data_IF_010237217067
#
_entry.id   IF_010237217067
#
_cell.length_a   1.000
_cell.length_b   1.000
_cell.length_c   1.000
_cell.angle_alpha   90.00
_cell.angle_beta   90.00
_cell.angle_gamma   90.00
#
_symmetry.space_group_name_H-M   'P 1'
#
loop_
_entity.id
_entity.type
_entity.pdbx_description
1 polymer ?
#
# COMPACT_ATOMS: atom_id res chain seq x y z
N UNK A 1 23.33 -51.40 14.22
CA UNK A 1 21.74 -50.75 13.44
C UNK A 1 21.91 -49.29 14.29
N UNK A 2 22.23 -48.33 13.55
CA UNK A 2 21.97 -47.00 14.11
C UNK A 2 21.75 -46.19 13.41
N UNK A 3 20.45 -46.16 13.54
CA UNK A 3 19.54 -45.27 12.05
C UNK A 3 20.11 -43.69 12.40
N UNK A 4 20.68 -43.15 11.22
CA UNK A 4 20.99 -42.14 11.49
C UNK A 4 19.71 -40.90 10.92
N UNK A 5 19.23 -40.58 12.36
CA UNK A 5 17.75 -39.21 11.77
C UNK A 5 18.79 -38.61 10.39
N UNK A 6 17.99 -38.06 9.30
CA UNK A 6 17.94 -37.18 8.26
C UNK A 6 17.64 -36.03 8.97
N UNK A 7 18.23 -34.90 9.55
CA UNK A 7 18.28 -33.87 9.38
C UNK A 7 17.34 -32.80 8.82
N UNK A 8 16.20 -32.65 9.44
CA UNK A 8 15.18 -31.34 8.44
C UNK A 8 15.96 -30.30 7.86
N UNK A 9 16.28 -30.33 6.73
CA UNK A 9 16.58 -28.96 6.14
C UNK A 9 15.23 -28.37 6.10
N UNK A 10 15.45 -27.20 6.98
CA UNK A 10 14.44 -26.21 6.86
C UNK A 10 14.20 -25.55 5.93
N UNK A 11 13.39 -26.03 4.79
CA UNK A 11 13.45 -25.33 3.54
C UNK A 11 12.72 -24.38 3.68
N UNK A 12 12.57 -22.85 4.29
CA UNK A 12 12.15 -22.13 3.92
C UNK A 12 12.48 -21.66 3.12
N UNK A 13 11.60 -21.74 1.89
CA UNK A 13 11.93 -21.30 0.38
C UNK A 13 11.98 -19.67 0.52
N UNK A 14 12.60 -18.95 0.66
CA UNK A 14 12.91 -17.59 0.40
C UNK A 14 11.95 -17.26 -0.50
N UNK A 15 11.21 -16.20 -0.04
CA UNK A 15 10.26 -15.43 -0.91
C UNK A 15 10.63 -15.29 -2.34
N UNK A 16 10.54 -15.77 -3.24
CA UNK A 16 10.67 -15.56 -4.84
C UNK A 16 10.52 -14.21 -5.13
N UNK A 17 11.12 -12.83 -5.56
CA UNK A 17 11.32 -11.82 -6.05
C UNK A 17 11.91 -11.24 -7.18
N UNK A 18 10.93 -10.31 -8.26
CA UNK A 18 11.82 -9.59 -9.20
C UNK A 18 12.87 -8.94 -8.67
N UNK A 19 13.69 -8.71 -9.87
CA UNK A 19 15.13 -7.36 -9.67
C UNK A 19 14.21 -6.71 -8.78
N UNK A 20 15.19 -5.86 -8.21
CA UNK A 20 14.98 -4.32 -7.69
C UNK A 20 14.58 -3.36 -8.39
N UNK A 21 13.14 -2.99 -7.87
CA UNK A 21 13.00 -1.02 -8.88
C UNK A 21 12.67 -0.01 -7.98
N UNK A 22 14.01 0.25 -7.78
CA UNK A 22 13.61 1.72 -7.29
C UNK A 22 12.96 3.16 -7.85
N UNK A 23 12.18 3.81 -6.85
CA UNK A 23 11.11 4.88 -7.07
C UNK A 23 11.42 5.98 -6.25
N UNK A 24 12.03 6.85 -6.99
CA UNK A 24 11.68 8.36 -6.20
C UNK A 24 10.97 9.16 -6.21
N UNK A 25 10.03 9.40 -5.11
CA UNK A 25 9.33 10.51 -4.85
C UNK A 25 10.04 11.70 -4.00
N UNK A 26 8.96 12.96 -4.47
CA UNK A 26 9.39 14.19 -3.99
C UNK A 26 8.72 14.58 -2.97
N UNK A 27 9.24 15.06 -1.87
CA UNK A 27 8.50 15.23 -0.66
C UNK A 27 8.80 16.70 -0.19
N UNK A 28 7.43 17.32 0.03
CA UNK A 28 7.26 18.37 0.09
C UNK A 28 7.28 18.88 1.73
N UNK A 29 8.17 20.29 1.93
CA UNK A 29 8.14 20.22 3.29
C UNK A 29 6.79 21.19 4.29
N UNK A 30 6.11 21.22 3.26
CA UNK A 30 5.00 21.90 4.26
C UNK A 30 3.78 20.64 4.68
N UNK A 31 4.03 19.35 4.56
CA UNK A 31 3.24 18.10 5.00
C UNK A 31 4.31 17.81 6.22
N UNK A 32 4.03 16.99 7.30
CA UNK A 32 4.45 16.02 8.20
C UNK A 32 5.60 15.02 7.49
N UNK A 33 6.34 15.21 7.84
CA UNK A 33 7.58 14.03 7.14
C UNK A 33 7.59 12.73 7.64
N UNK A 34 6.91 12.08 8.72
CA UNK A 34 6.83 11.68 9.43
C UNK A 34 5.77 10.68 8.88
N UNK A 35 4.51 11.30 8.83
CA UNK A 35 3.15 10.45 7.82
C UNK A 35 3.53 10.50 6.48
N UNK A 36 4.31 11.34 6.19
CA UNK A 36 4.77 10.90 4.25
C UNK A 36 5.67 10.07 4.44
N UNK A 37 6.58 9.81 5.09
CA UNK A 37 7.26 8.34 5.11
C UNK A 37 6.57 6.91 5.36
N UNK A 38 5.14 7.40 6.42
CA UNK A 38 4.35 6.13 6.81
C UNK A 38 4.11 6.05 5.67
N UNK A 39 2.86 6.69 5.04
CA UNK A 39 2.31 6.58 3.82
C UNK A 39 2.98 5.86 2.40
N UNK A 40 4.04 6.22 2.20
CA UNK A 40 4.92 5.96 1.06
C UNK A 40 5.53 4.25 1.44
N UNK A 41 5.75 4.05 2.98
CA UNK A 41 6.31 2.97 3.44
C UNK A 41 5.31 1.75 2.95
N UNK A 42 3.74 2.88 3.54
CA UNK A 42 2.53 1.91 3.21
C UNK A 42 2.18 0.93 2.15
N UNK A 43 2.20 2.19 0.58
CA UNK A 43 2.88 2.07 -0.23
C UNK A 43 3.36 1.02 -1.18
N UNK A 44 5.14 1.24 -0.52
CA UNK A 44 6.03 -0.23 -1.11
C UNK A 44 5.94 -1.47 -0.23
N UNK A 45 5.05 -1.36 0.75
CA UNK A 45 4.76 -2.63 1.50
C UNK A 45 3.50 -3.00 0.54
N UNK A 46 2.64 -2.80 0.51
CA UNK A 46 1.73 -2.88 -0.45
C UNK A 46 1.62 -3.48 -1.85
N UNK A 47 2.72 -2.85 -2.78
CA UNK A 47 3.33 -3.05 -3.95
C UNK A 47 3.97 -4.52 -3.81
N UNK A 48 4.53 -4.78 -2.65
CA UNK A 48 5.99 -5.95 -2.40
C UNK A 48 4.69 -6.93 -1.90
N UNK A 49 3.96 -6.99 -1.32
CA UNK A 49 2.52 -7.91 -1.20
C UNK A 49 1.97 -8.63 -2.67
N UNK A 50 2.41 -7.86 -3.94
CA UNK A 50 1.16 -8.32 -5.29
C UNK A 50 2.81 -9.38 -5.78
N UNK A 51 2.06 -10.57 -6.17
CA UNK A 51 2.75 -10.95 -7.20
C UNK A 51 2.99 -10.47 -8.29
N UNK A 52 3.63 -10.91 -9.28
CA UNK A 52 3.67 -10.32 -10.92
C UNK A 52 2.61 -10.22 -11.75
N UNK A 53 2.00 -11.30 -11.75
CA UNK A 53 0.30 -11.55 -12.28
C UNK A 53 -0.78 -10.82 -11.46
N UNK A 54 -0.77 -10.79 -10.43
CA UNK A 54 -1.39 -9.50 -9.73
C UNK A 54 -1.16 -8.53 -9.98
N UNK A 55 0.06 -7.74 -10.07
CA UNK A 55 0.18 -6.30 -10.90
C UNK A 55 -0.25 -6.15 -12.07
N UNK A 56 0.30 -6.99 -12.42
CA UNK A 56 -0.32 -6.90 -14.29
C UNK A 56 -1.76 -7.09 -13.94
N UNK A 57 -2.42 -7.40 -13.72
CA UNK A 57 -3.66 -7.58 -13.87
C UNK A 57 -4.32 -6.50 -13.20
N UNK A 58 -3.92 -6.20 -12.17
CA UNK A 58 -5.08 -4.92 -11.69
C UNK A 58 -4.63 -3.76 -12.11
N UNK A 59 -3.18 -3.74 -12.94
CA UNK A 59 -2.83 -2.28 -13.57
C UNK A 59 -3.86 -2.46 -14.98
N UNK A 60 -3.66 -3.71 -15.71
CA UNK A 60 -4.23 -3.72 -16.90
C UNK A 60 -5.80 -3.20 -16.66
N UNK A 61 -6.32 -3.69 -15.54
CA UNK A 61 -8.00 -3.63 -15.09
C UNK A 61 -8.12 -1.82 -14.73
N UNK A 62 -7.34 -1.46 -13.92
CA UNK A 62 -7.56 0.11 -13.51
C UNK A 62 -6.99 0.82 -14.90
N UNK A 63 -6.09 0.60 -16.42
CA UNK A 63 -6.39 1.48 -17.01
C UNK A 63 -7.51 1.43 -18.38
N UNK A 64 -8.12 0.46 -18.22
CA UNK A 64 -9.28 0.07 -18.80
C UNK A 64 -10.70 0.77 -17.84
N UNK A 65 -10.50 0.39 -16.59
CA UNK A 65 -11.85 0.95 -16.07
C UNK A 65 -11.40 2.34 -15.32
N UNK A 66 -10.42 2.46 -14.78
CA UNK A 66 -10.26 3.52 -13.97
C UNK A 66 -10.33 2.89 -12.42
N UNK A 67 -10.84 3.88 -11.63
CA UNK A 67 -10.77 3.38 -10.33
C UNK A 67 -11.90 2.46 -10.35
N UNK A 68 -11.60 1.55 -9.12
CA UNK A 68 -12.99 0.77 -9.08
C UNK A 68 -14.08 1.22 -7.87
N UNK A 69 -15.27 1.07 -8.20
CA UNK A 69 -16.32 1.59 -7.39
C UNK A 69 -16.78 0.94 -6.02
N UNK A 70 -16.36 -0.55 -6.11
CA UNK A 70 -16.06 -1.54 -5.31
C UNK A 70 -15.78 -0.62 -3.58
N UNK A 71 -14.67 -0.13 -4.12
CA UNK A 71 -14.11 0.59 -3.39
C UNK A 71 -14.38 1.35 -2.35
N UNK A 72 -15.40 1.39 -2.45
CA UNK A 72 -16.63 3.14 -1.13
C UNK A 72 -16.90 2.27 -0.17
N UNK A 73 -17.01 0.92 -0.29
CA UNK A 73 -17.89 0.00 1.20
C UNK A 73 -16.52 0.12 2.16
N UNK A 74 -15.35 -0.56 1.23
CA UNK A 74 -14.00 -0.49 2.03
C UNK A 74 -13.61 0.50 3.04
N UNK A 75 -13.83 1.52 2.08
CA UNK A 75 -13.35 2.94 2.09
C UNK A 75 -13.81 3.53 3.70
N UNK A 76 -15.74 3.21 3.62
CA UNK A 76 -16.30 3.65 4.53
C UNK A 76 -15.98 3.18 5.65
N UNK A 77 -15.89 1.63 5.50
CA UNK A 77 -15.88 0.51 6.34
C UNK A 77 -14.30 1.54 7.75
N UNK A 78 -13.41 1.53 6.89
CA UNK A 78 -11.89 1.97 7.40
C UNK A 78 -12.36 3.35 7.93
N UNK A 79 -12.69 4.16 7.50
CA UNK A 79 -13.52 5.52 8.18
C UNK A 79 -14.16 5.39 9.30
N UNK A 80 -15.20 4.66 9.38
CA UNK A 80 -15.85 4.26 10.64
C UNK A 80 -15.17 3.54 11.54
N UNK A 81 -14.49 2.69 11.03
CA UNK A 81 -13.10 2.21 12.51
C UNK A 81 -12.34 3.60 12.60
N UNK A 82 -11.46 4.12 11.90
CA UNK A 82 -10.63 4.54 12.74
C UNK A 82 -11.66 5.88 13.30
N UNK A 83 -12.60 6.28 13.46
CA UNK A 83 -13.66 7.21 13.68
C UNK A 83 -13.97 6.48 15.35
N UNK A 84 -14.47 5.76 15.80
CA UNK A 84 -14.09 4.86 16.72
C UNK A 84 -13.37 4.85 17.56
N UNK A 85 -11.54 4.04 17.00
CA UNK A 85 -10.52 4.38 17.54
C UNK A 85 -10.19 5.43 17.96
N UNK A 86 -10.46 6.70 17.07
CA UNK A 86 -10.05 8.03 17.55
C UNK A 86 -11.30 8.49 19.01
N UNK A 87 -12.44 7.91 19.09
CA UNK A 87 -13.19 8.74 20.05
C UNK A 87 -12.49 7.62 21.44
N UNK A 88 -11.94 6.85 21.19
CA UNK A 88 -11.45 5.95 22.35
C UNK A 88 -10.08 6.48 22.87
N UNK A 89 -8.87 6.88 21.81
CA UNK A 89 -8.11 7.49 22.18
C UNK A 89 -8.18 8.84 22.91
N UNK A 90 -9.27 9.35 22.54
CA UNK A 90 -9.60 10.95 23.21
C UNK A 90 -10.48 10.36 24.60
N UNK A 91 -10.95 9.61 24.57
CA UNK A 91 -11.72 9.46 25.82
C UNK A 91 -11.01 8.57 26.98
N UNK A 92 -9.37 7.78 26.60
CA UNK A 92 -8.38 7.75 27.23
C UNK A 92 -7.74 8.74 27.68
N UNK A 93 -7.99 9.83 26.98
CA UNK A 93 -6.71 11.36 27.22
C UNK A 93 -8.12 12.27 28.02
N UNK A 94 -9.14 11.30 28.36
CA UNK A 94 -9.75 11.98 29.90
C UNK A 94 -11.06 13.02 29.19
N UNK A 95 -11.34 12.60 27.67
CA UNK A 95 -12.22 13.58 27.42
C UNK A 95 -13.47 13.22 27.36
N UNK A 96 -15.00 14.00 27.88
CA UNK A 96 -15.87 12.98 27.77
C UNK A 96 -16.31 12.58 26.69
N UNK A 97 -17.36 11.92 26.06
CA UNK A 97 -17.97 11.06 24.86
C UNK A 97 -18.05 11.55 23.79
N UNK A 98 -18.89 13.17 24.34
CA UNK A 98 -19.35 14.36 23.15
C UNK A 98 -18.70 15.06 22.83
N UNK A 99 -17.37 15.24 23.65
CA UNK A 99 -15.93 16.09 23.23
C UNK A 99 -15.29 15.18 22.33
N UNK A 100 -14.94 14.02 22.95
CA UNK A 100 -14.23 13.03 21.91
C UNK A 100 -14.89 13.30 20.47
N UNK A 101 -16.11 12.30 20.03
CA UNK A 101 -17.22 12.61 19.40
C UNK A 101 -16.76 13.59 18.43
N UNK A 102 -16.92 14.98 18.69
CA UNK A 102 -16.86 16.42 17.68
C UNK A 102 -15.40 16.53 17.66
N UNK A 103 -14.57 16.18 18.73
CA UNK A 103 -13.27 15.93 17.72
C UNK A 103 -12.65 14.98 16.76
N UNK A 104 -13.21 13.59 17.10
CA UNK A 104 -13.07 12.50 15.75
C UNK A 104 -13.37 13.14 14.59
N UNK A 105 -14.33 13.83 14.68
CA UNK A 105 -15.48 13.86 13.26
C UNK A 105 -14.08 15.02 12.60
N UNK A 106 -13.86 16.10 13.41
CA UNK A 106 -12.78 17.06 12.86
C UNK A 106 -11.51 16.56 12.66
N UNK A 107 -11.55 15.49 13.28
CA UNK A 107 -9.87 14.93 12.83
C UNK A 107 -10.43 14.20 11.44
N UNK A 108 -11.75 13.13 11.53
CA UNK A 108 -11.61 12.28 10.46
C UNK A 108 -11.71 13.36 9.09
N UNK A 109 -12.20 14.35 9.27
CA UNK A 109 -12.57 15.49 7.68
C UNK A 109 -10.65 15.81 7.27
N UNK A 110 -10.00 15.71 8.00
CA UNK A 110 -8.38 15.79 7.31
C UNK A 110 -7.87 14.08 6.77
N UNK A 111 -8.60 13.37 7.06
CA UNK A 111 -7.81 12.26 6.93
C UNK A 111 -8.34 11.51 5.38
N UNK A 112 -7.97 11.10 4.76
CA UNK A 112 -8.26 10.06 3.62
C UNK A 112 -8.43 8.49 4.09
N UNK A 113 -8.94 7.52 3.56
CA UNK A 113 -8.80 6.00 3.70
C UNK A 113 -7.77 6.02 2.07
N UNK A 114 -6.78 5.30 3.21
CA UNK A 114 -5.58 4.78 2.15
C UNK A 114 -5.66 3.18 1.82
N UNK A 115 -5.66 2.88 0.45
CA UNK A 115 -5.16 1.81 -0.31
C UNK A 115 -3.82 1.56 -0.19
N UNK A 116 -3.49 0.39 -0.23
CA UNK A 116 -1.96 -0.01 0.13
C UNK A 116 -1.48 -1.17 -0.92
N UNK A 117 -1.18 -0.67 -2.08
CA UNK A 117 -0.98 -0.22 -2.47
C UNK A 117 -2.23 0.99 -3.72
N UNK A 118 -1.81 1.90 -3.53
CA UNK A 118 -3.06 2.91 -4.55
C UNK A 118 -3.39 1.79 -5.78
N UNK A 119 -4.65 1.79 -6.10
CA UNK A 119 -5.20 1.36 -7.26
C UNK A 119 -4.04 1.51 -8.42
N UNK A 120 -3.98 3.03 -8.74
CA UNK A 120 -3.03 3.60 -9.91
C UNK A 120 -1.45 2.46 -9.77
N UNK A 121 -0.77 2.24 -8.65
CA UNK A 121 0.19 1.10 -8.71
C UNK A 121 -0.16 -0.36 -8.20
N UNK A 122 -1.42 -0.40 -8.52
CA UNK A 122 -1.73 -2.11 -8.90
C UNK A 122 -2.21 -2.54 -7.29
N UNK A 123 -3.08 -1.73 -6.34
CA UNK A 123 -3.52 -2.53 -5.47
C UNK A 123 -4.84 -2.92 -5.87
N UNK A 124 -5.57 -3.39 -4.58
CA UNK A 124 -6.93 -4.29 -4.73
C UNK A 124 -7.70 -2.69 -4.25
N UNK A 125 -8.92 -2.90 -5.02
CA UNK A 125 -9.59 -1.81 -4.34
C UNK A 125 -10.48 -2.07 -3.11
N UNK A 126 -10.64 -3.16 -2.62
CA UNK A 126 -10.56 -3.66 -1.18
C UNK A 126 -9.88 -3.72 -0.18
N UNK A 127 -8.54 -3.37 -1.06
CA UNK A 127 -7.60 -2.98 0.37
C UNK A 127 -7.10 -2.27 0.96
N UNK A 128 -7.92 -1.37 1.63
CA UNK A 128 -7.77 -0.02 2.62
C UNK A 128 -7.44 -0.90 3.90
N UNK A 129 -5.65 -0.19 3.87
CA UNK A 129 -4.83 -0.46 5.47
C UNK A 129 -5.15 0.65 6.52
N UNK A 130 -6.30 1.55 6.49
CA UNK A 130 -6.81 2.89 7.14
C UNK A 130 -7.13 3.89 6.64
N UNK A 131 -6.74 4.86 7.45
CA UNK A 131 -6.83 6.50 7.03
C UNK A 131 -5.38 7.03 7.32
N UNK A 132 -5.15 8.34 6.61
CA UNK A 132 -4.20 8.75 7.06
C UNK A 132 -4.16 10.50 6.15
N UNK A 133 -3.15 11.27 6.44
CA UNK A 133 -3.73 13.24 5.79
C UNK A 133 -3.97 12.75 4.58
N UNK A 134 -4.87 13.27 4.22
CA UNK A 134 -5.57 13.52 2.47
C UNK A 134 -4.79 13.93 2.01
N UNK A 135 -3.86 15.47 2.18
CA UNK A 135 -3.38 16.24 1.80
C UNK A 135 -1.52 15.24 1.23
N UNK A 136 -1.46 14.43 2.32
CA UNK A 136 -0.06 13.81 2.27
C UNK A 136 -0.57 12.40 1.06
N UNK A 137 -2.09 12.11 1.52
CA UNK A 137 -2.02 10.78 -0.13
C UNK A 137 -2.15 11.64 -1.08
N UNK A 138 -2.98 12.32 -1.35
CA UNK A 138 -3.36 13.42 -2.53
C UNK A 138 -1.56 13.23 -3.22
N UNK A 139 -0.94 14.00 -2.70
CA UNK A 139 0.52 14.48 -3.50
C UNK A 139 1.49 13.10 -3.75
N UNK A 140 1.23 11.76 -2.82
CA UNK A 140 1.92 10.20 -3.53
C UNK A 140 1.04 10.28 -4.65
N UNK A 141 -0.39 9.75 -4.62
CA UNK A 141 -1.35 9.65 -5.40
C UNK A 141 -1.15 10.49 -7.13
N UNK A 142 -0.81 11.90 -6.57
CA UNK A 142 -0.36 12.80 -7.63
C UNK A 142 1.23 12.69 -8.40
N UNK A 143 2.20 11.68 -7.99
CA UNK A 143 2.77 11.72 -8.10
C UNK A 143 3.36 10.02 -9.05
N UNK A 144 2.43 9.34 -8.77
CA UNK A 144 2.22 7.92 -9.25
C UNK A 144 2.34 8.33 -10.92
N UNK A 145 1.31 9.50 -11.35
CA UNK A 145 0.91 9.67 -12.67
C UNK A 145 1.86 9.98 -13.31
N UNK A 146 2.92 10.33 -12.93
CA UNK A 146 4.17 10.40 -13.82
C UNK A 146 5.74 9.16 -13.50
N UNK A 147 5.14 8.26 -13.12
CA UNK A 147 6.39 7.05 -12.65
C UNK A 147 6.15 5.64 -13.04
N UNK A 148 4.76 5.48 -12.81
CA UNK A 148 4.03 4.18 -12.75
C UNK A 148 4.25 3.60 -14.17
N UNK A 149 4.50 4.19 -15.49
CA UNK A 149 4.34 3.83 -16.49
C UNK A 149 6.06 3.17 -16.60
N UNK A 150 6.97 3.65 -15.89
CA UNK A 150 8.39 2.89 -15.33
C UNK A 150 8.16 2.05 -14.88
N UNK A 151 7.52 1.69 -13.83
CA UNK A 151 7.42 0.98 -13.19
C UNK A 151 6.69 -0.06 -13.93
N UNK A 152 5.43 -0.08 -14.77
CA UNK A 152 4.91 -0.90 -15.85
C UNK A 152 5.91 -1.65 -16.87
N UNK A 153 6.86 -0.79 -17.20
CA UNK A 153 8.04 -1.12 -18.09
C UNK A 153 9.08 -2.06 -17.66
N UNK A 154 9.47 -1.98 -16.79
CA UNK A 154 10.27 -2.85 -15.90
C UNK A 154 9.55 -3.93 -15.63
N UNK A 155 8.49 -4.25 -14.76
CA UNK A 155 7.94 -5.51 -14.21
C UNK A 155 7.77 -6.19 -15.93
N UNK A 156 6.91 -5.91 -16.75
CA UNK A 156 6.63 -6.23 -18.10
C UNK A 156 7.75 -6.80 -18.12
N UNK A 157 8.96 -6.34 -18.61
CA UNK A 157 10.08 -6.54 -19.66
C UNK A 157 10.92 -7.99 -18.42
N UNK A 158 10.41 -8.00 -17.22
CA UNK A 158 10.75 -9.20 -16.10
C UNK A 158 9.84 -9.95 -16.45
N UNK A 159 8.68 -10.22 -16.45
CA UNK A 159 7.50 -10.84 -16.87
C UNK A 159 7.61 -11.31 -18.01
N UNK A 160 8.43 -10.94 -19.35
CA UNK A 160 8.34 -11.70 -20.48
C UNK A 160 9.46 -12.86 -20.25
N UNK A 161 10.40 -12.99 -19.35
CA UNK A 161 11.12 -14.70 -19.77
C UNK A 161 10.24 -15.52 -18.70
N UNK A 162 9.09 -15.21 -17.89
CA UNK A 162 8.50 -16.21 -17.13
C UNK A 162 7.56 -16.94 -17.25
N UNK A 163 7.27 -17.42 -16.89
CA UNK A 163 6.11 -18.52 -17.49
C UNK A 163 5.23 -18.15 -16.16
N UNK A 164 3.60 -18.90 -16.26
CA UNK A 164 2.60 -18.34 -15.67
C UNK A 164 2.66 -18.87 -14.40
N UNK A 165 3.31 -20.01 -13.96
CA UNK A 165 3.17 -20.52 -12.83
C UNK A 165 4.74 -19.07 -12.38
N UNK A 166 5.43 -18.87 -12.84
CA UNK A 166 6.60 -18.19 -12.23
C UNK A 166 6.21 -16.32 -12.03
N UNK A 167 5.17 -15.94 -12.63
CA UNK A 167 4.20 -14.66 -12.80
C UNK A 167 3.43 -14.93 -11.47
N UNK A 168 2.93 -16.08 -10.95
CA UNK A 168 1.80 -16.18 -9.42
C UNK A 168 3.02 -16.88 -8.19
N UNK A 169 4.14 -17.13 -8.92
CA UNK A 169 4.60 -17.09 -7.27
C UNK A 169 5.84 -16.20 -7.00
N UNK A 170 6.10 -15.08 -8.17
CA UNK A 170 7.07 -14.12 -7.66
C UNK A 170 6.35 -12.49 -7.69
N UNK A 171 7.03 -12.66 -6.19
CA UNK A 171 6.38 -11.46 -5.48
C UNK A 171 7.21 -10.13 -6.25
N UNK A 172 6.49 -9.07 -6.21
CA UNK A 172 7.63 -7.83 -6.33
C UNK A 172 8.41 -7.34 -5.39
N UNK A 173 9.48 -6.57 -5.87
CA UNK A 173 10.52 -5.75 -5.27
C UNK A 173 10.66 -4.54 -5.68
N UNK A 174 9.64 -3.84 -5.07
CA UNK A 174 9.79 -2.39 -5.24
C UNK A 174 10.64 -1.41 -4.11
N UNK A 175 11.59 -0.65 -4.51
CA UNK A 175 11.80 0.29 -3.17
C UNK A 175 11.49 1.61 -3.42
N UNK A 176 10.43 2.59 -2.09
CA UNK A 176 9.79 3.94 -2.39
C UNK A 176 10.74 4.54 -1.50
N UNK A 177 11.68 6.02 -2.36
CA UNK A 177 12.41 6.57 -1.54
C UNK A 177 11.66 7.61 -1.78
N UNK A 178 12.03 8.94 -0.80
CA UNK A 178 11.70 10.14 -1.45
C UNK A 178 12.83 10.97 -0.84
N UNK A 179 12.82 12.31 -2.06
CA UNK A 179 13.97 13.55 -1.61
C UNK A 179 12.92 14.65 -0.88
N UNK A 180 14.23 15.12 -0.01
CA UNK A 180 12.97 16.72 -0.16
C UNK A 180 13.77 17.24 -0.77
N UNK A 181 12.71 18.63 -0.98
CA UNK A 181 13.01 19.92 -1.51
C UNK A 181 14.27 20.68 -1.17
#
# INVERSE_FOLDING_TARGET
MREALESGEDVLDEIKRIDEIEVEFNYNSKFDEAEFARQLADQQKGMNELTVREYLDNRQKYIEQGRAIESNAAQQAAREKAFVDKVDELQDAGLSLKEAEEQAEKWLDTQAALHNPDQVAGGYASNVGGVGDKGVNSSIGSQWRYRIDGVDAQIKKMAESMSEAEKNSTYLNVKLAHKGD
#
